data_IF_488523366015
#
_entry.id   IF_488523366015
#
_cell.length_a   1.000
_cell.length_b   1.000
_cell.length_c   1.000
_cell.angle_alpha   90.00
_cell.angle_beta   90.00
_cell.angle_gamma   90.00
#
_symmetry.space_group_name_H-M   'P 1'
#
loop_
_entity.id
_entity.type
_entity.pdbx_description
1 polymer ?
#
# COMPACT_ATOMS: atom_id res chain seq x y z
N UNK A 1 -2.24 -34.19 40.16
CA UNK A 1 -2.34 -34.37 38.20
C UNK A 1 -1.58 -33.90 37.76
N UNK A 2 -0.26 -33.09 38.50
CA UNK A 2 0.74 -31.99 37.97
C UNK A 2 1.77 -32.85 38.14
N UNK A 3 2.41 -33.94 38.94
CA UNK A 3 3.56 -35.07 38.85
C UNK A 3 3.81 -36.07 38.08
N UNK A 4 2.79 -36.45 37.05
CA UNK A 4 2.86 -37.09 36.00
C UNK A 4 3.64 -37.25 34.56
N UNK A 5 3.73 -35.92 34.20
CA UNK A 5 4.18 -35.20 32.95
C UNK A 5 5.52 -34.70 32.90
N UNK A 6 6.63 -34.85 33.89
CA UNK A 6 7.71 -35.20 34.47
C UNK A 6 9.04 -36.16 34.20
N UNK A 7 8.18 -37.44 33.87
CA UNK A 7 9.43 -38.34 33.51
C UNK A 7 8.97 -39.34 32.64
N UNK A 8 8.72 -38.35 31.42
CA UNK A 8 8.49 -39.34 29.76
C UNK A 8 9.41 -38.57 29.13
N UNK A 9 9.94 -36.94 29.54
CA UNK A 9 11.12 -36.34 28.55
C UNK A 9 11.97 -36.38 28.77
N UNK A 10 12.57 -37.20 30.01
CA UNK A 10 13.77 -38.01 30.62
C UNK A 10 14.24 -39.07 30.07
N UNK A 11 13.69 -39.72 29.34
CA UNK A 11 14.11 -41.04 28.47
C UNK A 11 14.45 -40.65 26.71
N UNK A 12 14.56 -40.07 26.44
CA UNK A 12 14.93 -39.81 25.39
C UNK A 12 16.13 -39.09 24.77
N UNK A 13 17.04 -39.39 25.72
CA UNK A 13 18.56 -38.35 25.49
C UNK A 13 19.42 -39.65 25.46
N UNK A 14 19.18 -40.63 25.58
CA UNK A 14 20.36 -41.73 25.96
C UNK A 14 20.45 -42.73 24.99
N UNK A 15 19.85 -42.63 23.58
CA UNK A 15 20.33 -43.96 22.65
C UNK A 15 21.27 -43.00 21.30
N UNK A 16 22.41 -42.72 21.48
CA UNK A 16 22.69 -41.85 20.09
C UNK A 16 24.22 -41.64 19.87
N UNK A 17 25.21 -42.58 21.10
CA UNK A 17 26.36 -42.47 21.01
C UNK A 17 27.22 -43.91 21.18
N UNK A 18 27.12 -44.31 19.64
CA UNK A 18 27.79 -46.38 19.72
C UNK A 18 28.19 -46.48 18.24
N UNK A 19 28.86 -45.83 17.99
CA UNK A 19 29.67 -46.54 16.72
C UNK A 19 30.86 -45.73 15.81
N UNK A 20 31.50 -45.58 16.70
CA UNK A 20 33.23 -45.00 16.00
C UNK A 20 34.62 -46.16 16.41
N UNK A 21 34.95 -47.15 15.72
CA UNK A 21 36.04 -47.65 15.69
C UNK A 21 36.65 -48.62 14.69
N UNK A 22 37.29 -48.82 14.27
CA UNK A 22 38.51 -49.99 13.68
C UNK A 22 38.50 -50.39 11.57
N UNK A 23 39.10 -49.38 11.21
CA UNK A 23 40.47 -49.69 10.26
C UNK A 23 40.69 -50.95 10.19
N UNK A 24 40.84 -51.21 9.46
CA UNK A 24 42.46 -51.89 8.63
C UNK A 24 42.51 -52.24 6.80
N UNK A 25 43.24 -51.98 6.55
CA UNK A 25 44.25 -52.22 5.45
C UNK A 25 43.70 -52.87 4.35
N UNK A 26 43.87 -52.23 3.20
CA UNK A 26 44.41 -52.46 1.74
C UNK A 26 44.65 -53.84 0.95
N UNK A 27 45.64 -54.30 -0.47
CA UNK A 27 45.34 -53.18 -1.60
C UNK A 27 44.66 -55.00 -2.41
N UNK A 28 44.45 -54.12 -3.81
CA UNK A 28 44.29 -53.95 -5.18
C UNK A 28 43.50 -53.67 -6.33
N UNK A 29 43.90 -52.83 -7.02
CA UNK A 29 43.89 -52.38 -8.58
C UNK A 29 42.69 -53.18 -9.38
N UNK A 30 42.26 -52.43 -9.98
CA UNK A 30 41.50 -52.01 -11.52
C UNK A 30 41.10 -50.70 -11.93
N UNK A 31 41.67 -50.33 -12.63
CA UNK A 31 41.07 -50.01 -13.89
C UNK A 31 39.91 -48.90 -13.71
N UNK A 32 39.79 -47.51 -14.18
CA UNK A 32 39.51 -46.65 -14.67
C UNK A 32 38.46 -46.54 -15.38
N UNK A 33 36.84 -46.38 -15.24
CA UNK A 33 35.66 -45.96 -16.33
C UNK A 33 35.36 -44.19 -15.47
N UNK A 34 35.78 -43.38 -16.44
CA UNK A 34 35.58 -41.99 -16.37
C UNK A 34 33.95 -41.89 -16.30
N UNK A 35 33.27 -42.53 -15.49
CA UNK A 35 31.46 -42.26 -15.22
C UNK A 35 31.34 -40.80 -15.28
N UNK A 36 30.65 -40.42 -15.92
CA UNK A 36 29.76 -39.05 -15.85
C UNK A 36 29.74 -38.43 -14.39
N UNK A 37 30.43 -37.68 -14.10
CA UNK A 37 30.00 -36.23 -12.90
C UNK A 37 28.42 -35.80 -13.56
N UNK A 38 27.40 -36.28 -12.60
CA UNK A 38 26.01 -36.15 -12.43
C UNK A 38 26.66 -34.48 -11.76
N UNK A 39 26.41 -33.41 -12.61
CA UNK A 39 26.40 -32.22 -12.15
C UNK A 39 24.92 -32.05 -10.51
N UNK A 40 25.38 -31.73 -9.38
CA UNK A 40 24.73 -30.97 -8.86
C UNK A 40 23.65 -29.99 -9.22
N UNK A 41 22.33 -30.37 -10.02
CA UNK A 41 21.88 -29.41 -9.98
C UNK A 41 21.90 -28.49 -9.24
N UNK A 42 22.70 -27.37 -9.02
CA UNK A 42 22.69 -26.35 -7.85
C UNK A 42 20.98 -25.61 -7.95
N UNK A 43 20.52 -26.04 -6.60
CA UNK A 43 19.69 -25.33 -5.58
C UNK A 43 19.25 -23.96 -6.28
N UNK A 44 18.10 -23.44 -6.53
CA UNK A 44 17.86 -22.24 -6.86
C UNK A 44 18.10 -21.43 -5.84
N UNK A 45 18.55 -20.08 -5.76
CA UNK A 45 18.72 -19.01 -4.29
C UNK A 45 17.76 -18.47 -4.51
N UNK A 46 16.81 -18.59 -3.00
CA UNK A 46 15.89 -18.18 -2.50
C UNK A 46 16.06 -16.19 -2.72
N UNK A 47 14.61 -15.86 -2.84
CA UNK A 47 14.49 -14.48 -2.54
C UNK A 47 13.32 -14.44 -2.09
N UNK A 48 12.90 -13.68 -0.80
CA UNK A 48 11.82 -13.59 -0.61
C UNK A 48 11.49 -11.97 -0.56
N UNK A 49 10.20 -11.70 -0.85
CA UNK A 49 9.31 -10.32 -1.39
C UNK A 49 8.68 -10.08 -0.35
N UNK A 50 8.89 -8.90 0.30
CA UNK A 50 7.65 -8.23 1.12
C UNK A 50 6.52 -7.69 1.06
N UNK A 51 5.03 -7.56 0.18
CA UNK A 51 4.25 -6.71 0.53
C UNK A 51 3.15 -6.70 1.71
N UNK A 52 2.10 -5.52 1.59
CA UNK A 52 1.33 -5.23 2.38
C UNK A 52 -0.31 -5.34 2.28
N UNK A 53 -0.23 -6.02 0.65
CA UNK A 53 -1.81 -5.36 0.02
C UNK A 53 -2.99 -6.41 0.55
N UNK A 54 -3.82 -6.45 1.35
CA UNK A 54 -5.21 -6.98 2.12
C UNK A 54 -5.85 -8.01 1.30
N UNK A 55 -6.06 -6.97 -0.07
CA UNK A 55 -6.84 -8.01 -1.40
C UNK A 55 -6.43 -8.74 -1.29
N UNK A 56 -7.43 -10.04 -1.62
CA UNK A 56 -6.61 -11.35 -2.13
C UNK A 56 -6.96 -11.00 -3.42
N UNK A 57 -7.57 -10.51 -4.38
CA UNK A 57 -7.10 -10.83 -5.63
C UNK A 57 -5.47 -10.00 -6.36
N UNK A 58 -5.38 -9.27 -5.26
CA UNK A 58 -4.08 -8.79 -5.81
C UNK A 58 -2.82 -9.72 -4.96
N UNK A 59 -2.74 -10.25 -4.21
CA UNK A 59 -2.21 -11.41 -3.71
C UNK A 59 -2.08 -12.63 -4.53
N UNK A 60 -3.18 -12.93 -5.27
CA UNK A 60 -3.55 -14.09 -6.36
C UNK A 60 -2.65 -13.24 -7.33
N UNK A 61 -2.72 -12.23 -7.54
CA UNK A 61 -2.10 -11.99 -9.20
C UNK A 61 -0.48 -11.75 -8.99
N UNK A 62 -0.04 -11.28 -7.91
CA UNK A 62 1.46 -11.24 -7.47
C UNK A 62 1.74 -12.68 -7.39
N UNK A 63 1.27 -13.56 -6.89
CA UNK A 63 1.57 -15.01 -6.22
C UNK A 63 1.45 -15.81 -7.98
N UNK A 64 0.58 -15.36 -8.70
CA UNK A 64 1.10 -15.99 -10.22
C UNK A 64 1.77 -15.45 -11.23
N UNK A 65 1.91 -14.29 -10.89
CA UNK A 65 3.19 -13.53 -11.41
C UNK A 65 4.96 -14.05 -10.92
N UNK A 66 4.47 -14.36 -9.72
CA UNK A 66 6.09 -14.96 -9.12
C UNK A 66 5.89 -16.64 -9.09
N UNK A 67 5.04 -17.33 -9.58
CA UNK A 67 4.93 -18.74 -10.30
C UNK A 67 5.26 -18.87 -11.67
N UNK A 68 4.84 -18.36 -12.44
CA UNK A 68 5.28 -18.03 -14.09
C UNK A 68 6.77 -17.38 -14.06
N UNK A 69 7.47 -16.31 -13.13
CA UNK A 69 8.80 -16.42 -13.49
C UNK A 69 9.49 -17.59 -12.52
N UNK A 70 9.26 -18.34 -11.59
CA UNK A 70 9.89 -19.10 -10.61
C UNK A 70 10.07 -20.23 -12.42
N UNK A 71 8.51 -20.56 -12.67
CA UNK A 71 8.40 -21.89 -13.71
C UNK A 71 9.72 -20.98 -15.29
N UNK A 72 9.64 -19.94 -15.46
CA UNK A 72 10.49 -19.08 -16.42
C UNK A 72 12.02 -19.48 -16.09
N UNK A 73 12.74 -19.95 -15.24
CA UNK A 73 14.48 -19.91 -14.88
C UNK A 73 14.49 -21.07 -13.74
N UNK A 74 15.69 -21.51 -13.51
CA UNK A 74 16.01 -22.35 -12.45
C UNK A 74 17.27 -21.70 -11.39
N UNK A 75 17.15 -20.30 -11.73
CA UNK A 75 18.66 -19.78 -10.68
C UNK A 75 18.32 -19.29 -9.43
N UNK A 76 16.95 -18.56 -9.47
CA UNK A 76 15.99 -18.02 -8.35
C UNK A 76 14.97 -19.08 -8.17
N UNK A 77 14.79 -18.64 -7.02
CA UNK A 77 13.59 -19.03 -6.39
C UNK A 77 12.38 -17.84 -5.62
N UNK A 78 11.64 -16.96 -6.27
CA UNK A 78 10.77 -16.02 -5.68
C UNK A 78 10.04 -16.54 -4.72
N UNK A 79 9.83 -15.94 -3.45
CA UNK A 79 8.18 -16.35 -2.18
C UNK A 79 8.07 -14.91 -1.63
N UNK A 80 6.53 -14.57 -1.87
CA UNK A 80 6.20 -13.03 -1.80
C UNK A 80 5.25 -13.59 0.05
N UNK A 81 5.84 -13.02 1.03
CA UNK A 81 5.13 -12.46 2.27
C UNK A 81 3.98 -11.38 2.36
N UNK A 82 3.05 -11.64 3.16
CA UNK A 82 2.39 -10.49 3.21
C UNK A 82 2.38 -10.16 4.65
N UNK A 83 2.46 -9.10 4.92
CA UNK A 83 2.60 -7.93 6.35
C UNK A 83 1.56 -7.19 6.19
N UNK A 84 0.56 -7.22 7.14
CA UNK A 84 -0.03 -5.97 7.34
C UNK A 84 -0.02 -4.55 6.73
N UNK A 85 -0.13 -4.08 6.68
CA UNK A 85 -0.05 -2.77 6.39
C UNK A 85 0.12 -1.52 7.36
N UNK A 86 -0.75 -2.09 8.69
CA UNK A 86 -0.41 -1.32 9.66
C UNK A 86 0.76 -1.39 10.82
N UNK A 87 0.95 -3.14 10.17
CA UNK A 87 2.35 -3.55 10.82
C UNK A 87 3.86 -3.57 10.05
N UNK A 88 3.89 -3.11 8.69
CA UNK A 88 4.68 -2.97 7.96
C UNK A 88 5.98 -2.29 8.31
N UNK A 89 5.95 -0.72 8.65
CA UNK A 89 6.92 -0.57 8.87
C UNK A 89 7.33 -0.73 10.04
N UNK A 90 6.64 -1.66 11.24
CA UNK A 90 7.15 -1.50 12.15
C UNK A 90 8.21 -3.06 12.05
N UNK A 91 7.69 -3.87 11.09
CA UNK A 91 8.46 -5.05 11.04
C UNK A 91 9.58 -5.01 10.03
N UNK A 92 9.63 -4.06 8.99
CA UNK A 92 10.70 -3.61 8.56
C UNK A 92 11.54 -3.07 9.40
N UNK A 93 11.24 -1.69 10.61
CA UNK A 93 12.08 -1.08 10.90
C UNK A 93 12.79 -2.54 12.66
N UNK A 94 11.98 -3.75 12.47
CA UNK A 94 12.88 -4.47 13.56
C UNK A 94 13.15 -5.34 12.52
N UNK A 95 13.49 -6.24 11.34
CA UNK A 95 14.07 -6.37 10.52
C UNK A 95 15.41 -5.98 10.03
N UNK A 96 15.32 -4.67 10.04
CA UNK A 96 16.58 -3.64 9.96
C UNK A 96 17.38 -4.16 11.52
N UNK A 97 17.46 -4.00 12.51
CA UNK A 97 17.73 -4.08 13.53
C UNK A 97 18.11 -5.82 13.57
N UNK A 98 17.34 -6.39 13.34
CA UNK A 98 17.61 -7.84 13.56
C UNK A 98 18.53 -8.58 12.48
N UNK A 99 18.67 -7.77 11.21
CA UNK A 99 19.31 -8.52 10.52
C UNK A 99 18.29 -10.01 9.53
N UNK A 100 17.23 -9.55 9.98
CA UNK A 100 16.19 -10.44 9.72
C UNK A 100 15.21 -9.08 7.95
N UNK A 101 15.45 -8.84 7.07
CA UNK A 101 14.95 -8.32 6.10
C UNK A 101 14.76 -9.19 5.03
N UNK A 102 13.60 -8.72 4.12
CA UNK A 102 13.34 -9.51 3.10
C UNK A 102 14.68 -9.29 1.96
N UNK A 103 14.53 -9.68 0.71
CA UNK A 103 15.04 -9.70 -0.36
C UNK A 103 14.67 -8.11 -1.21
N UNK A 104 13.59 -8.18 -1.16
CA UNK A 104 12.87 -6.79 -1.87
C UNK A 104 11.79 -6.67 -1.27
N UNK A 105 11.08 -5.75 -1.04
CA UNK A 105 9.69 -5.07 -1.07
C UNK A 105 8.83 -4.53 -1.62
N UNK A 106 7.70 -4.34 -1.81
CA UNK A 106 6.47 -3.60 -2.36
C UNK A 106 6.35 -2.34 -1.29
N UNK A 107 6.54 -1.43 -1.30
CA UNK A 107 6.31 -0.50 -0.02
C UNK A 107 5.85 1.00 -0.94
N UNK A 108 4.63 1.58 0.31
CA UNK A 108 4.62 3.16 -0.20
C UNK A 108 4.77 4.08 -0.65
N UNK A 109 4.94 4.91 -1.67
CA UNK A 109 5.58 5.63 -2.49
C UNK A 109 6.40 6.87 -0.94
N UNK A 110 5.79 7.55 -0.52
CA UNK A 110 5.98 8.13 0.27
C UNK A 110 7.42 8.08 1.81
N UNK A 111 6.71 6.24 1.49
CA UNK A 111 8.01 6.21 2.89
C UNK A 111 8.88 5.78 2.68
N UNK A 112 9.48 5.52 0.81
CA UNK A 112 10.61 4.91 0.21
C UNK A 112 11.59 5.83 0.66
N UNK A 113 11.55 7.14 0.76
CA UNK A 113 12.69 8.07 0.81
C UNK A 113 13.01 8.11 2.28
N UNK A 114 12.43 7.32 3.42
CA UNK A 114 12.65 7.54 5.15
C UNK A 114 13.46 6.02 5.20
N UNK A 115 13.45 5.08 4.24
CA UNK A 115 14.29 4.07 4.42
C UNK A 115 15.42 3.99 3.42
N UNK A 116 15.22 4.38 2.58
CA UNK A 116 16.56 4.63 1.48
C UNK A 116 17.48 5.76 2.29
N UNK A 117 16.85 6.66 3.41
CA UNK A 117 17.99 7.50 4.19
C UNK A 117 18.63 6.61 5.07
N UNK A 118 17.34 5.76 5.69
CA UNK A 118 18.44 4.75 6.93
C UNK A 118 19.38 3.68 6.26
N UNK A 119 19.25 4.09 5.04
CA UNK A 119 20.59 2.69 4.14
C UNK A 119 19.67 1.38 3.94
N UNK A 120 18.36 1.16 3.78
CA UNK A 120 18.00 -0.20 4.20
C UNK A 120 18.19 -0.59 2.44
N UNK A 121 17.95 0.39 1.39
CA UNK A 121 17.62 -0.01 0.12
C UNK A 121 18.94 0.40 -0.51
N UNK A 122 19.14 -0.71 -1.36
CA UNK A 122 20.45 -0.70 -2.27
C UNK A 122 20.35 0.16 -3.22
N UNK A 123 21.11 1.21 -3.75
CA UNK A 123 21.77 2.01 -4.69
C UNK A 123 21.64 1.43 -5.93
N UNK A 124 20.84 1.81 -6.99
CA UNK A 124 20.17 0.84 -7.93
C UNK A 124 20.48 1.73 -9.40
N UNK A 125 21.12 3.22 -9.32
CA UNK A 125 21.22 4.45 -10.03
C UNK A 125 22.08 3.69 -11.43
N UNK A 126 21.42 3.80 -12.35
CA UNK A 126 21.51 3.63 -13.97
C UNK A 126 21.72 2.03 -14.18
N UNK A 127 21.14 1.02 -13.26
CA UNK A 127 20.79 -0.43 -14.07
C UNK A 127 19.24 -0.40 -14.49
N UNK A 128 18.42 0.45 -13.91
CA UNK A 128 16.97 0.43 -15.05
C UNK A 128 16.95 1.97 -15.79
N UNK A 129 16.53 1.92 -16.55
CA UNK A 129 16.32 3.00 -17.40
C UNK A 129 14.81 3.71 -17.08
N UNK A 130 14.43 4.64 -16.40
CA UNK A 130 13.37 5.87 -16.08
C UNK A 130 12.86 6.65 -17.04
N UNK A 131 13.66 6.59 -18.02
CA UNK A 131 13.21 7.77 -19.17
C UNK A 131 11.58 8.25 -19.28
N UNK A 132 10.99 6.66 -19.17
CA UNK A 132 9.50 6.08 -19.86
C UNK A 132 8.45 6.63 -18.52
N UNK A 133 9.14 6.43 -17.33
CA UNK A 133 8.56 6.74 -16.22
C UNK A 133 8.17 8.62 -16.04
N UNK A 134 6.88 8.67 -15.35
CA UNK A 134 6.39 9.27 -14.50
C UNK A 134 7.97 10.30 -13.34
N UNK A 135 7.70 11.98 -14.06
CA UNK A 135 8.74 12.29 -12.59
C UNK A 135 8.56 11.91 -11.42
N UNK A 136 7.34 12.04 -11.02
CA UNK A 136 6.51 12.61 -9.55
C UNK A 136 6.99 10.80 -8.75
N UNK A 137 6.21 10.10 -9.66
CA UNK A 137 6.66 8.55 -9.17
C UNK A 137 8.21 8.03 -8.47
N UNK A 138 8.98 8.59 -9.94
CA UNK A 138 10.48 8.35 -10.00
C UNK A 138 11.30 9.28 -8.55
N UNK A 139 10.80 10.34 -8.65
CA UNK A 139 11.47 11.67 -7.83
C UNK A 139 10.67 10.48 -6.12
N UNK A 140 9.57 9.85 -5.49
CA UNK A 140 9.46 9.15 -4.30
C UNK A 140 10.61 8.27 -4.30
N UNK A 141 11.11 7.46 -5.02
CA UNK A 141 12.31 6.60 -4.80
C UNK A 141 13.54 6.68 -5.26
N UNK A 142 13.85 8.44 -5.61
CA UNK A 142 15.18 9.24 -5.50
C UNK A 142 15.45 9.96 -4.61
N UNK A 143 16.07 9.85 -3.94
CA UNK A 143 16.70 10.31 -2.54
C UNK A 143 18.47 10.75 -2.88
N UNK A 144 18.96 12.00 -2.54
CA UNK A 144 20.20 12.69 -3.22
C UNK A 144 20.64 12.48 -4.39
N UNK A 145 19.71 12.08 -5.12
CA UNK A 145 20.24 12.28 -6.67
C UNK A 145 20.75 10.65 -7.00
N UNK A 146 20.21 9.63 -6.21
CA UNK A 146 20.68 8.07 -6.26
C UNK A 146 18.87 7.46 -6.34
N UNK A 147 18.90 6.38 -7.56
CA UNK A 147 18.15 5.56 -7.37
C UNK A 147 17.70 4.41 -6.59
N UNK A 148 16.51 4.33 -5.31
CA UNK A 148 16.53 3.42 -4.97
C UNK A 148 15.48 2.20 -4.83
N UNK A 149 14.77 2.38 -6.34
CA UNK A 149 14.08 1.83 -6.04
C UNK A 149 13.23 2.11 -8.16
N UNK A 150 12.07 0.96 -8.62
CA UNK A 150 11.05 1.13 -9.35
C UNK A 150 10.11 1.60 -8.53
N UNK A 151 8.95 2.61 -9.28
CA UNK A 151 7.83 2.59 -9.41
C UNK A 151 7.15 1.49 -9.71
N UNK A 152 6.05 0.77 -9.03
CA UNK A 152 5.37 0.09 -9.34
C UNK A 152 3.86 0.67 -10.25
N UNK A 153 3.48 1.60 -9.87
CA UNK A 153 2.30 1.94 -10.18
C UNK A 153 1.86 3.17 -9.42
N UNK A 154 0.75 4.18 -10.30
CA UNK A 154 0.35 5.23 -9.37
C UNK A 154 -1.63 5.16 -9.21
N UNK A 155 -1.57 5.52 -8.19
CA UNK A 155 -3.21 5.33 -8.04
C UNK A 155 -3.85 6.92 -7.38
N UNK A 156 -5.07 7.26 -7.47
CA UNK A 156 -5.23 7.78 -6.50
C UNK A 156 -6.76 7.87 -6.38
N UNK A 157 -7.39 8.89 -4.68
CA UNK A 157 -8.66 8.48 -4.68
C UNK A 157 -9.66 9.41 -5.27
N UNK A 158 -10.85 8.91 -5.17
CA UNK A 158 -11.96 9.58 -5.92
C UNK A 158 -13.33 9.03 -5.62
N UNK A 159 -14.53 9.77 -5.45
CA UNK A 159 -15.86 9.52 -4.95
C UNK A 159 -16.48 8.32 -5.75
N UNK A 160 -16.79 6.77 -4.75
CA UNK A 160 -17.64 6.06 -5.47
C UNK A 160 -19.03 6.68 -4.72
N UNK A 161 -20.21 5.98 -5.77
CA UNK A 161 -21.26 6.74 -4.95
C UNK A 161 -22.67 5.15 -5.84
N UNK A 162 -23.42 4.98 -4.47
CA UNK A 162 -24.42 4.18 -5.05
C UNK A 162 -25.45 4.60 -5.61
N UNK A 163 -25.79 4.43 -7.30
CA UNK A 163 -26.77 5.50 -8.25
C UNK A 163 -28.05 4.60 -7.70
N UNK A 164 -28.46 3.96 -7.11
CA UNK A 164 -29.95 3.55 -7.31
C UNK A 164 -30.34 4.23 -5.64
N UNK A 165 -29.37 4.38 -4.33
CA UNK A 165 -29.47 5.57 -3.70
C UNK A 165 -29.79 6.47 -3.93
N UNK A 166 -28.88 6.97 -4.42
CA UNK A 166 -28.67 8.84 -4.83
C UNK A 166 -29.92 8.89 -5.92
N UNK A 167 -30.44 8.14 -6.61
CA UNK A 167 -31.88 8.23 -7.15
C UNK A 167 -33.02 8.12 -6.85
N UNK A 168 -33.72 6.87 -5.43
CA UNK A 168 -34.25 6.94 -4.85
C UNK A 168 -34.67 8.70 -3.58
N UNK A 169 -33.12 8.88 -3.49
CA UNK A 169 -33.38 9.83 -2.65
C UNK A 169 -33.39 11.39 -3.08
N UNK A 170 -32.84 11.45 -4.62
CA UNK A 170 -33.35 12.60 -5.88
C UNK A 170 -32.33 13.24 -5.42
N UNK A 171 -31.13 12.97 -5.47
CA UNK A 171 -29.79 13.41 -4.87
C UNK A 171 -28.96 13.28 -5.80
N UNK A 172 -28.40 14.27 -6.64
CA UNK A 172 -27.42 14.65 -7.86
C UNK A 172 -26.17 13.84 -7.18
N UNK A 173 -25.07 13.28 -8.12
CA UNK A 173 -23.77 13.56 -7.68
C UNK A 173 -22.97 14.69 -7.66
N UNK A 174 -22.52 15.16 -5.78
CA UNK A 174 -21.99 16.09 -5.34
C UNK A 174 -20.58 16.48 -6.30
N UNK A 175 -20.40 17.98 -6.36
CA UNK A 175 -19.16 18.44 -6.70
C UNK A 175 -18.65 19.56 -5.68
N UNK A 176 -19.01 20.20 -4.69
CA UNK A 176 -18.96 20.81 -3.61
C UNK A 176 -18.85 20.19 -2.43
N UNK A 177 -18.25 20.61 -1.27
CA UNK A 177 -18.55 20.10 -0.08
C UNK A 177 -19.54 20.51 1.01
N UNK A 178 -20.75 21.49 0.04
CA UNK A 178 -21.68 21.45 0.72
C UNK A 178 -22.80 20.81 -0.07
N UNK A 179 -22.54 20.43 -1.33
CA UNK A 179 -23.42 19.48 -2.07
C UNK A 179 -23.02 18.21 -1.61
N UNK A 180 -22.23 17.46 -1.63
CA UNK A 180 -21.09 16.20 -0.46
C UNK A 180 -21.53 16.30 1.04
N UNK A 181 -22.00 17.14 1.88
CA UNK A 181 -22.65 16.94 3.20
C UNK A 181 -24.09 17.22 3.05
N UNK A 182 -24.73 17.89 2.39
CA UNK A 182 -26.09 18.07 2.09
C UNK A 182 -26.82 16.30 1.30
N UNK A 183 -25.87 16.01 -0.12
CA UNK A 183 -26.16 14.86 0.03
C UNK A 183 -25.82 13.28 1.38
N UNK A 184 -25.03 13.77 1.51
CA UNK A 184 -24.46 12.12 2.15
C UNK A 184 -25.55 12.89 3.79
N UNK A 185 -26.01 13.93 4.12
CA UNK A 185 -27.44 13.65 5.08
C UNK A 185 -28.76 13.42 4.72
N UNK A 186 -29.10 13.92 2.98
CA UNK A 186 -29.85 13.39 2.36
C UNK A 186 -30.06 12.04 2.29
N UNK A 187 -29.16 10.86 2.44
CA UNK A 187 -28.74 9.54 2.28
C UNK A 187 -28.17 9.24 3.85
N UNK A 188 -28.32 9.48 4.54
CA UNK A 188 -28.60 8.80 5.79
C UNK A 188 -30.04 8.31 6.46
N UNK A 189 -30.17 7.61 6.18
CA UNK A 189 -31.54 6.99 6.66
C UNK A 189 -31.47 5.07 7.47
N UNK A 190 -32.01 4.79 8.33
CA UNK A 190 -32.44 3.67 8.80
C UNK A 190 -30.79 2.93 9.45
N UNK A 191 -30.13 2.33 8.14
CA UNK A 191 -29.02 1.66 8.66
C UNK A 191 -27.59 2.18 7.70
N UNK A 192 -28.45 3.27 7.07
CA UNK A 192 -27.41 3.51 5.61
C UNK A 192 -26.90 4.93 6.21
N UNK A 193 -25.48 5.37 6.30
CA UNK A 193 -24.88 6.14 6.38
C UNK A 193 -24.22 6.86 4.80
N UNK A 194 -24.16 7.85 4.73
CA UNK A 194 -24.15 8.91 3.42
C UNK A 194 -22.69 8.71 3.15
N UNK A 195 -21.87 8.89 3.86
CA UNK A 195 -20.39 8.82 3.66
C UNK A 195 -19.68 8.14 4.44
N UNK A 196 -18.43 7.62 3.82
CA UNK A 196 -17.66 7.04 4.62
C UNK A 196 -16.52 6.86 3.77
N UNK A 197 -15.34 7.24 4.22
CA UNK A 197 -13.69 6.82 4.02
C UNK A 197 -12.82 6.81 5.70
N UNK A 198 -11.97 6.12 5.17
CA UNK A 198 -11.11 5.93 5.84
C UNK A 198 -10.22 6.30 6.78
N UNK A 199 -10.45 6.14 8.34
CA UNK A 199 -10.28 7.47 9.17
C UNK A 199 -9.57 7.20 10.71
N UNK A 200 -8.60 5.61 10.04
CA UNK A 200 -7.49 5.16 11.22
C UNK A 200 -6.55 6.29 11.61
N UNK A 201 -6.01 6.34 12.61
CA UNK A 201 -4.46 6.63 13.14
C UNK A 201 -3.74 6.30 12.53
N UNK A 202 -3.51 6.17 11.34
CA UNK A 202 -2.07 5.65 10.37
C UNK A 202 -1.92 6.46 9.19
N UNK A 203 -1.38 6.24 8.50
CA UNK A 203 -1.07 6.30 7.15
C UNK A 203 -2.28 5.95 5.96
N UNK A 204 -3.17 4.82 6.07
CA UNK A 204 -4.44 5.40 5.20
C UNK A 204 -5.33 6.20 5.67
N UNK A 205 -5.18 6.50 7.17
CA UNK A 205 -6.01 7.77 7.27
C UNK A 205 -5.50 9.36 6.71
N UNK A 206 -4.04 9.52 6.94
CA UNK A 206 -3.77 10.90 6.46
C UNK A 206 -3.77 10.47 5.17
N UNK A 207 -4.08 9.93 4.14
CA UNK A 207 -4.07 9.86 2.92
C UNK A 207 -5.52 9.71 2.24
N UNK A 208 -6.56 9.55 3.20
CA UNK A 208 -7.65 9.29 2.94
C UNK A 208 -8.38 11.32 2.96
N UNK A 209 -7.23 11.52 4.47
CA UNK A 209 -7.75 13.19 4.68
C UNK A 209 -7.07 14.30 3.95
N UNK A 210 -6.14 13.77 2.97
CA UNK A 210 -5.33 14.43 2.55
C UNK A 210 -6.16 15.49 1.03
N UNK A 211 -6.64 14.77 0.61
CA UNK A 211 -7.77 15.61 -0.55
C UNK A 211 -8.70 16.95 0.29
N UNK A 212 -9.05 16.22 1.57
CA UNK A 212 -10.10 17.57 2.15
C UNK A 212 -9.11 18.66 2.25
N UNK A 213 -7.80 18.20 2.93
CA UNK A 213 -7.15 19.30 3.67
C UNK A 213 -6.51 20.50 2.36
N UNK A 214 -5.64 19.64 1.35
CA UNK A 214 -5.43 20.25 0.40
C UNK A 214 -6.47 20.98 -0.71
N UNK A 215 -7.54 20.51 -0.95
CA UNK A 215 -8.75 21.49 -1.46
C UNK A 215 -8.98 22.74 -1.11
N UNK A 216 -8.78 23.01 0.65
CA UNK A 216 -9.19 24.46 0.88
C UNK A 216 -7.70 24.92 0.81
N UNK A 217 -6.84 24.51 0.67
CA UNK A 217 -5.25 25.17 -0.24
C UNK A 217 -4.30 25.28 0.92
N UNK A 218 -4.76 24.36 2.16
CA UNK A 218 -3.79 23.84 2.76
C UNK A 218 -2.70 23.00 2.61
N UNK A 219 -1.53 22.60 3.34
CA UNK A 219 -0.57 21.69 2.83
C UNK A 219 -0.63 20.76 4.01
N UNK A 220 -0.01 19.67 3.74
CA UNK A 220 0.58 19.06 5.20
C UNK A 220 1.82 19.10 5.70
N UNK A 221 2.64 20.20 5.32
CA UNK A 221 3.32 21.05 6.17
C UNK A 221 2.60 22.18 6.97
N UNK A 222 1.63 23.03 6.75
CA UNK A 222 0.94 23.82 6.95
C UNK A 222 -0.76 24.19 7.16
N UNK A 223 -0.98 22.84 8.41
CA UNK A 223 -1.86 22.84 8.74
C UNK A 223 -3.07 23.50 9.88
N UNK A 224 -2.10 24.21 10.46
CA UNK A 224 -2.27 25.34 11.72
C UNK A 224 -2.95 26.71 11.09
N UNK A 225 -3.37 26.38 9.96
CA UNK A 225 -4.23 28.27 9.52
C UNK A 225 -5.74 28.21 9.20
N UNK A 226 -6.58 28.99 8.59
CA UNK A 226 -7.83 28.85 8.44
C UNK A 226 -7.81 27.38 7.54
N UNK A 227 -7.12 27.40 6.26
CA UNK A 227 -7.18 26.37 5.52
C UNK A 227 -7.73 25.14 6.25
N UNK A 228 -6.66 24.79 6.58
CA UNK A 228 -6.80 23.11 7.72
C UNK A 228 -7.87 23.25 8.94
N UNK A 229 -7.88 24.25 9.63
CA UNK A 229 -8.76 24.81 10.93
C UNK A 229 -10.33 24.38 9.54
N UNK A 230 -10.44 24.56 8.61
CA UNK A 230 -11.73 24.72 7.76
C UNK A 230 -11.79 22.69 7.45
N UNK A 231 -10.51 22.13 6.90
CA UNK A 231 -10.39 20.94 6.37
C UNK A 231 -11.13 20.16 7.84
N UNK A 232 -10.62 19.89 8.88
CA UNK A 232 -10.72 19.63 10.21
C UNK A 232 -11.95 19.66 10.80
N UNK A 233 -12.69 21.36 10.55
CA UNK A 233 -14.35 21.41 10.90
C UNK A 233 -14.98 20.69 10.17
N UNK A 234 -14.78 20.89 8.40
CA UNK A 234 -16.10 20.01 7.64
C UNK A 234 -15.92 18.26 8.15
N UNK A 235 -15.09 17.56 8.39
CA UNK A 235 -15.04 16.42 8.60
C UNK A 235 -15.47 16.16 10.26
N UNK A 236 -15.26 17.21 11.04
CA UNK A 236 -16.86 17.49 12.66
C UNK A 236 -17.77 17.66 11.60
N UNK A 237 -17.86 17.99 10.77
CA UNK A 237 -19.26 18.70 10.51
C UNK A 237 -20.27 17.29 10.10
N UNK A 238 -19.58 16.62 9.22
CA UNK A 238 -19.94 15.01 8.34
C UNK A 238 -20.57 14.48 9.44
N UNK A 239 -19.46 14.17 10.71
CA UNK A 239 -19.50 13.30 12.08
C UNK A 239 -20.61 14.25 12.91
N UNK A 240 -20.91 15.02 13.13
CA UNK A 240 -21.64 15.78 14.62
C UNK A 240 -23.14 15.77 13.17
N UNK A 241 -23.30 16.15 12.16
CA UNK A 241 -24.55 16.26 11.58
C UNK A 241 -25.36 14.55 11.06
N UNK A 242 -24.05 13.30 11.13
CA UNK A 242 -24.87 12.00 11.13
C UNK A 242 -24.37 11.44 9.74
N UNK A 243 -24.13 12.54 9.22
CA UNK A 243 -23.20 12.25 7.31
C UNK A 243 -22.38 10.79 7.37
N UNK A 244 -21.69 11.23 8.03
CA UNK A 244 -20.58 10.21 8.19
C UNK A 244 -20.16 9.53 9.76
N UNK A 245 -20.32 8.38 10.18
CA UNK A 245 -20.29 7.28 11.10
C UNK A 245 -18.87 7.55 11.84
N UNK A 246 -18.68 7.81 13.32
CA UNK A 246 -17.85 7.76 13.84
C UNK A 246 -16.68 6.20 13.88
N UNK A 247 -17.24 5.13 13.35
CA UNK A 247 -16.87 4.02 13.64
C UNK A 247 -15.64 3.86 12.07
N UNK A 248 -15.66 5.01 11.51
CA UNK A 248 -14.79 4.85 10.01
C UNK A 248 -13.02 5.33 10.78
N UNK A 249 -13.26 5.48 11.93
CA UNK A 249 -11.95 5.47 12.36
C UNK A 249 -11.18 4.11 13.01
N UNK A 250 -12.33 3.08 13.46
CA UNK A 250 -12.07 2.00 13.40
C UNK A 250 -11.50 1.08 11.35
N UNK A 251 -12.15 1.55 10.34
CA UNK A 251 -12.09 0.92 9.22
C UNK A 251 -11.29 1.12 8.29
N UNK A 252 -10.30 0.01 7.98
CA UNK A 252 -9.53 0.35 6.65
C UNK A 252 -9.95 1.01 5.68
N UNK A 253 -9.32 0.85 4.31
CA UNK A 253 -9.97 1.12 3.66
C UNK A 253 -11.15 -0.16 2.45
N UNK A 254 -10.44 -1.28 2.55
CA UNK A 254 -11.22 -2.20 2.80
C UNK A 254 -12.71 -2.72 3.09
N UNK A 255 -12.22 -2.58 4.92
CA UNK A 255 -13.62 -2.31 5.18
C UNK A 255 -14.76 -1.18 5.04
N UNK A 256 -14.22 -0.18 4.92
CA UNK A 256 -15.06 0.73 4.07
C UNK A 256 -15.67 0.44 2.72
N UNK A 257 -14.87 -0.54 1.54
CA UNK A 257 -15.37 -0.94 0.35
C UNK A 257 -16.42 -1.84 0.97
N UNK A 258 -15.93 -2.47 1.98
CA UNK A 258 -17.17 -3.94 2.34
C UNK A 258 -18.47 -3.21 2.81
N UNK A 259 -18.77 -1.68 3.76
CA UNK A 259 -19.43 -1.52 4.16
C UNK A 259 -20.35 -1.01 2.80
N UNK A 260 -19.38 -0.46 1.59
CA UNK A 260 -20.39 0.20 0.12
C UNK A 260 -21.29 -0.96 -0.46
N UNK A 261 -20.45 -2.01 -0.30
CA UNK A 261 -21.11 -3.18 -1.34
C UNK A 261 -22.24 -3.82 -0.72
N UNK A 262 -21.76 -3.96 0.78
CA UNK A 262 -23.26 -4.27 1.71
C UNK A 262 -24.36 -3.36 2.22
N UNK A 263 -24.26 -2.01 1.21
CA UNK A 263 -25.36 -1.19 1.24
C UNK A 263 -25.55 -0.39 2.64
N UNK A 264 -24.89 -0.66 3.18
CA UNK A 264 -24.39 0.17 4.66
C UNK A 264 -24.21 1.52 4.27
N UNK A 265 -23.22 1.93 3.34
CA UNK A 265 -22.56 3.20 3.27
C UNK A 265 -22.98 3.34 1.71
N UNK A 266 -23.70 4.93 1.51
CA UNK A 266 -23.98 5.07 -0.07
C UNK A 266 -23.22 5.74 -0.85
N UNK A 267 -22.05 6.84 -0.38
CA UNK A 267 -21.11 7.28 -0.94
C UNK A 267 -19.51 6.69 -0.37
N UNK A 268 -18.61 6.76 -0.75
CA UNK A 268 -17.34 6.26 -0.12
C UNK A 268 -16.59 7.26 -0.81
N UNK A 269 -15.03 7.48 -0.07
CA UNK A 269 -14.11 7.76 -0.70
C UNK A 269 -12.98 6.47 -0.67
N UNK A 270 -12.39 5.66 -1.82
CA UNK A 270 -11.61 5.39 -1.96
C UNK A 270 -10.72 5.27 -3.39
N UNK A 271 -9.78 4.46 -3.47
CA UNK A 271 -9.10 4.15 -4.70
C UNK A 271 -9.26 3.09 -5.70
N UNK A 272 -9.01 3.15 -7.13
CA UNK A 272 -9.32 2.02 -8.18
C UNK A 272 -9.00 1.25 -7.86
N UNK A 273 -7.97 0.47 -6.95
CA UNK A 273 -7.66 -1.12 -6.40
C UNK A 273 -9.21 -1.51 -5.80
N UNK A 274 -10.03 -1.03 -5.66
CA UNK A 274 -10.93 -1.91 -5.23
C UNK A 274 -11.93 -2.05 -6.83
N UNK A 275 -12.00 -1.47 -7.54
CA UNK A 275 -12.77 -1.78 -8.68
C UNK A 275 -12.68 -2.97 -8.79
N UNK A 276 -11.77 -3.73 -8.93
CA UNK A 276 -11.52 -5.27 -9.56
C UNK A 276 -12.65 -6.44 -8.61
N UNK A 277 -12.24 -5.73 -7.10
CA UNK A 277 -12.84 -7.02 -6.38
C UNK A 277 -14.40 -6.17 -6.21
N UNK A 278 -15.02 -4.84 -6.35
CA UNK A 278 -16.32 -4.80 -6.68
C UNK A 278 -17.17 -4.83 -7.83
N UNK A 279 -16.48 -5.21 -9.01
CA UNK A 279 -16.99 -6.22 -9.76
C UNK A 279 -16.86 -7.42 -9.65
N UNK A 280 -15.97 -8.51 -9.05
CA UNK A 280 -16.20 -9.68 -8.67
C UNK A 280 -17.25 -9.91 -7.91
N UNK A 281 -17.36 -9.51 -6.52
CA UNK A 281 -17.85 -9.67 -5.67
C UNK A 281 -19.85 -8.70 -5.35
N UNK A 282 -19.48 -7.80 -6.11
CA UNK A 282 -21.11 -7.12 -6.45
C UNK A 282 -21.24 -6.84 -7.75
N UNK A 283 -21.58 -7.93 -8.63
CA UNK A 283 -21.51 -7.11 -10.10
C UNK A 283 -23.30 -6.75 -10.20
N UNK A 284 -24.02 -6.95 -9.21
CA UNK A 284 -25.30 -6.63 -9.58
C UNK A 284 -25.84 -5.02 -8.51
N UNK A 285 -24.38 -5.18 -8.20
CA UNK A 285 -24.50 -2.98 -7.80
C UNK A 285 -23.99 -2.07 -8.57
N UNK A 286 -25.39 -1.06 -8.82
CA UNK A 286 -25.49 0.14 -9.53
C UNK A 286 -24.82 1.13 -8.70
N UNK A 287 -23.40 1.20 -9.22
CA UNK A 287 -22.55 2.55 -9.02
C UNK A 287 -21.51 2.88 -9.61
N UNK A 288 -21.11 4.11 -9.34
CA UNK A 288 -20.23 4.73 -10.19
C UNK A 288 -19.18 5.73 -9.66
N UNK A 289 -18.43 6.10 -10.56
CA UNK A 289 -17.03 7.21 -9.91
C UNK A 289 -17.28 8.63 -10.49
N UNK A 290 -17.18 9.48 -9.19
CA UNK A 290 -16.84 10.98 -9.69
C UNK A 290 -15.57 11.84 -8.96
N UNK A 291 -15.27 12.88 -9.68
CA UNK A 291 -14.20 13.48 -8.66
C UNK A 291 -14.89 13.79 -7.51
N UNK A 292 -13.92 13.69 -6.68
CA UNK A 292 -14.03 13.94 -5.18
C UNK A 292 -14.43 15.50 -4.88
N UNK A 293 -15.41 15.80 -4.41
CA UNK A 293 -16.20 17.46 -4.52
C UNK A 293 -15.03 18.44 -3.41
N UNK A 294 -15.28 19.61 -4.14
CA UNK A 294 -14.22 20.50 -3.79
C UNK A 294 -14.40 21.00 -2.79
N UNK A 295 -13.78 21.91 -1.81
CA UNK A 295 -13.84 23.36 -1.50
C UNK A 295 -13.45 24.53 -2.36
N UNK A 296 -12.40 24.74 -2.52
CA UNK A 296 -11.97 25.89 -3.47
C UNK A 296 -11.00 25.23 -4.63
N UNK A 297 -10.10 24.35 -4.73
CA UNK A 297 -10.25 23.20 -5.72
C UNK A 297 -10.46 21.50 -5.61
N UNK A 298 -10.37 21.02 -6.84
CA UNK A 298 -10.39 19.78 -6.95
C UNK A 298 -8.81 19.21 -6.61
N UNK A 299 -9.22 18.37 -5.69
CA UNK A 299 -7.83 17.68 -4.72
C UNK A 299 -8.09 16.03 -4.77
N UNK A 300 -6.69 15.79 -5.10
CA UNK A 300 -6.94 13.96 -4.22
C UNK A 300 -5.20 13.68 -3.82
N UNK A 301 -5.29 12.56 -3.26
CA UNK A 301 -4.18 12.11 -2.66
C UNK A 301 -3.29 10.79 -3.91
N UNK A 302 -1.77 11.06 -4.15
CA UNK A 302 -1.03 10.48 -5.37
C UNK A 302 -0.82 9.22 -4.36
N UNK A 303 -1.55 8.18 -4.79
CA UNK A 303 -0.73 6.89 -3.91
C UNK A 303 0.12 6.14 -5.39
N UNK A 304 0.58 5.38 -4.92
CA UNK A 304 1.36 4.23 -5.66
C UNK A 304 2.61 3.63 -4.85
N UNK A 305 2.97 2.33 -5.04
CA UNK A 305 3.86 1.46 -4.38
C UNK A 305 5.22 1.67 -5.54
N UNK A 306 6.46 1.30 -4.48
CA UNK A 306 7.70 1.10 -5.27
C UNK A 306 8.42 -0.34 -4.82
N UNK A 307 9.22 -0.88 -6.07
CA UNK A 307 9.91 -1.68 -5.39
C UNK A 307 10.72 -1.23 -4.88
N UNK A 308 11.62 -1.57 -3.64
CA UNK A 308 12.82 -1.85 -3.31
C UNK A 308 13.36 -2.60 -2.96
N UNK A 309 15.01 -2.91 -3.55
CA UNK A 309 15.62 -3.99 -3.56
C UNK A 309 16.45 -4.08 -1.94
N UNK A 310 16.58 -4.73 -1.19
CA UNK A 310 17.15 -4.44 0.19
C UNK A 310 18.96 -4.64 0.03
N UNK A 311 19.72 -4.09 0.70
CA UNK A 311 21.17 -3.39 0.71
C UNK A 311 21.51 -4.87 1.46
N UNK A 312 22.67 -5.55 0.77
CA UNK A 312 23.13 -6.88 1.93
C UNK A 312 22.38 -8.05 1.80
N UNK A 313 21.13 -8.05 1.46
CA UNK A 313 20.48 -9.51 1.08
C UNK A 313 20.55 -10.22 -0.23
N UNK A 314 20.12 -11.05 -1.20
CA UNK A 314 20.39 -11.37 -2.17
C UNK A 314 19.77 -10.18 -3.97
N UNK A 315 20.71 -9.54 -3.56
CA UNK A 315 20.64 -7.95 -4.60
C UNK A 315 20.04 -8.68 -5.94
N UNK A 316 21.37 -9.96 -6.34
CA UNK A 316 21.09 -9.71 -7.59
C UNK A 316 19.84 -10.91 -7.87
N UNK A 317 19.27 -11.48 -7.44
CA UNK A 317 17.90 -12.22 -7.35
C UNK A 317 16.88 -11.40 -7.25
N UNK A 318 16.72 -10.18 -6.47
CA UNK A 318 15.67 -9.71 -6.21
C UNK A 318 15.70 -8.46 -7.70
N UNK A 319 17.16 -8.15 -8.27
CA UNK A 319 17.35 -7.38 -9.24
C UNK A 319 16.64 -8.29 -10.43
N UNK A 320 17.03 -9.62 -10.76
CA UNK A 320 16.86 -10.15 -12.04
C UNK A 320 15.16 -10.69 -11.99
N UNK A 321 14.44 -10.28 -10.71
CA UNK A 321 12.42 -10.40 -10.30
C UNK A 321 12.23 -9.42 -10.48
N UNK A 322 12.99 -8.00 -10.36
CA UNK A 322 12.76 -6.88 -10.83
C UNK A 322 12.74 -6.33 -12.18
N UNK A 323 13.75 -7.21 -12.93
CA UNK A 323 13.66 -6.54 -14.28
C UNK A 323 12.42 -7.34 -14.58
N UNK A 324 12.15 -8.41 -14.35
CA UNK A 324 11.15 -9.24 -15.10
C UNK A 324 9.83 -8.76 -14.94
N UNK A 325 9.69 -7.83 -13.54
CA UNK A 325 7.96 -7.59 -12.86
C UNK A 325 8.23 -6.23 -13.72
N UNK A 326 9.26 -5.35 -14.14
CA UNK A 326 9.04 -4.12 -15.37
C UNK A 326 8.89 -4.00 -16.63
N UNK A 327 9.35 -5.53 -17.50
CA UNK A 327 8.82 -6.16 -18.42
C UNK A 327 7.49 -5.48 -18.90
N UNK A 328 7.96 -4.66 -20.30
CA UNK A 328 6.38 -4.18 -20.79
C UNK A 328 4.97 -5.31 -20.34
N UNK A 329 4.75 -6.24 -21.07
CA UNK A 329 3.27 -7.44 -20.40
C UNK A 329 3.66 -7.93 -19.03
N UNK A 330 4.34 -7.87 -18.22
CA UNK A 330 4.24 -8.12 -16.85
C UNK A 330 3.32 -6.38 -16.29
N UNK A 331 4.06 -5.27 -16.45
CA UNK A 331 3.59 -3.56 -16.16
C UNK A 331 2.12 -3.80 -16.85
N UNK A 332 1.73 -4.03 -17.85
CA UNK A 332 0.49 -4.28 -18.81
C UNK A 332 -0.56 -5.28 -17.90
N UNK A 333 0.01 -6.17 -17.72
CA UNK A 333 -0.97 -7.44 -16.95
C UNK A 333 -1.43 -6.83 -15.62
N UNK A 334 0.05 -6.49 -14.88
CA UNK A 334 -0.13 -6.12 -13.82
C UNK A 334 -1.24 -4.99 -12.88
N UNK A 335 -0.91 -3.81 -13.73
CA UNK A 335 -1.45 -2.23 -13.47
C UNK A 335 -3.28 -2.81 -13.76
N UNK A 336 -3.48 -3.21 -15.05
CA UNK A 336 -5.07 -3.83 -15.68
C UNK A 336 -5.48 -4.58 -14.73
N UNK A 337 -4.90 -5.67 -13.81
CA UNK A 337 -5.41 -6.30 -13.09
C UNK A 337 -5.28 -6.15 -11.49
N UNK A 338 -4.19 -4.97 -11.01
CA UNK A 338 -4.57 -4.47 -9.58
C UNK A 338 -5.70 -3.32 -9.83
N UNK A 339 -6.12 -2.44 -10.96
CA UNK A 339 -7.07 -0.88 -11.39
C UNK A 339 -5.44 -0.48 -11.12
N UNK A 340 -4.56 -0.37 -11.35
CA UNK A 340 -3.81 0.66 -11.02
C UNK A 340 -3.34 1.15 -12.72
N UNK A 341 -2.75 2.78 -12.19
CA UNK A 341 -2.54 3.77 -13.38
C UNK A 341 -0.79 3.28 -13.48
N UNK A 342 -0.21 3.01 -14.68
CA UNK A 342 1.31 2.59 -14.95
C UNK A 342 1.83 3.87 -14.62
N UNK A 343 2.75 4.05 -13.88
CA UNK A 343 4.22 4.94 -13.56
C UNK A 343 4.90 5.22 -14.96
N UNK A 344 4.99 4.23 -16.21
CA UNK A 344 5.18 4.36 -16.99
C UNK A 344 4.24 5.27 -17.95
N UNK A 345 4.63 6.31 -18.42
CA UNK A 345 4.05 7.35 -19.54
C UNK A 345 3.31 6.53 -20.80
N UNK A 346 4.43 5.59 -21.57
CA UNK A 346 4.27 4.86 -22.76
C UNK A 346 3.07 4.04 -22.73
N UNK A 347 2.89 3.62 -21.02
CA UNK A 347 1.67 2.33 -21.14
C UNK A 347 0.43 3.19 -20.62
N UNK A 348 0.62 3.85 -19.31
CA UNK A 348 -0.81 4.84 -19.24
C UNK A 348 -1.25 5.49 -20.22
N UNK A 349 -0.71 5.88 -21.00
CA UNK A 349 -1.69 7.11 -22.42
C UNK A 349 -2.65 6.32 -22.87
N UNK A 350 -2.62 4.70 -23.01
CA UNK A 350 -3.46 3.98 -23.71
C UNK A 350 -4.13 2.92 -22.76
N UNK A 351 -3.98 3.02 -21.57
CA UNK A 351 -4.73 2.23 -20.30
C UNK A 351 -5.84 3.08 -19.87
N UNK A 352 -6.75 2.20 -19.94
CA UNK A 352 -8.20 2.22 -19.57
C UNK A 352 -8.88 3.04 -20.50
N UNK A 353 -8.80 2.95 -21.93
CA UNK A 353 -9.54 3.79 -22.79
C UNK A 353 -11.18 3.33 -22.87
N UNK A 354 -11.28 2.12 -22.93
CA UNK A 354 -12.94 1.63 -23.01
C UNK A 354 -13.29 1.58 -21.56
N UNK A 355 -12.69 1.95 -20.45
CA UNK A 355 -13.19 1.85 -19.42
C UNK A 355 -13.46 3.06 -18.37
N UNK A 356 -15.23 3.46 -18.46
CA UNK A 356 -15.51 4.53 -18.15
C UNK A 356 -15.55 5.19 -16.62
N UNK A 357 -15.11 3.50 -15.43
CA UNK A 357 -14.77 3.60 -14.08
C UNK A 357 -13.53 4.34 -14.21
N UNK A 358 -12.52 3.80 -14.74
CA UNK A 358 -11.09 3.86 -14.60
C UNK A 358 -10.76 5.27 -15.07
N UNK A 359 -11.56 5.53 -16.69
CA UNK A 359 -11.18 6.68 -16.79
C UNK A 359 -12.12 8.55 -15.68
N UNK A 360 -12.43 8.21 -15.13
CA UNK A 360 -12.57 8.70 -13.42
C UNK A 360 -11.19 8.50 -12.63
N UNK A 361 -10.85 7.94 -12.53
CA UNK A 361 -9.23 7.95 -11.85
C UNK A 361 -8.18 8.75 -12.93
N UNK A 362 -8.47 8.27 -13.81
CA UNK A 362 -7.36 9.07 -14.87
C UNK A 362 -7.71 10.81 -14.76
N UNK A 363 -8.84 11.09 -14.91
CA UNK A 363 -9.17 12.49 -14.63
C UNK A 363 -8.92 13.34 -13.84
N UNK A 364 -9.16 12.13 -12.09
CA UNK A 364 -8.69 13.05 -10.84
C UNK A 364 -7.46 12.44 -10.92
N UNK A 365 -6.40 11.82 -11.64
CA UNK A 365 -5.28 11.75 -11.24
C UNK A 365 -4.15 13.59 -11.54
N UNK A 366 -5.47 14.20 -12.19
CA UNK A 366 -4.84 15.50 -12.80
C UNK A 366 -5.03 16.60 -11.29
N UNK A 367 -5.65 15.99 -10.34
CA UNK A 367 -6.00 17.00 -9.37
C UNK A 367 -4.26 16.22 -8.07
N UNK A 368 -4.51 15.31 -8.54
CA UNK A 368 -3.86 14.56 -7.13
C UNK A 368 -1.81 15.19 -7.03
N UNK A 369 -1.94 15.26 -5.58
CA UNK A 369 -0.99 15.76 -5.30
C UNK A 369 -0.07 14.51 -4.34
N UNK A 370 1.42 14.67 -4.29
CA UNK A 370 2.05 13.51 -3.77
C UNK A 370 2.16 14.09 -2.06
N UNK A 371 2.46 12.60 -1.42
CA UNK A 371 2.67 12.61 -0.35
C UNK A 371 3.92 13.11 0.19
N UNK A 372 4.99 14.01 0.78
CA UNK A 372 6.42 14.07 0.56
C UNK A 372 6.76 14.71 -0.48
N UNK A 373 8.05 13.56 -0.94
CA UNK A 373 9.03 13.26 -0.07
C UNK A 373 9.67 14.15 0.78
N UNK A 374 9.59 13.35 2.47
CA UNK A 374 10.35 13.75 3.66
C UNK A 374 10.87 12.46 4.20
N UNK A 375 12.47 12.60 4.55
CA UNK A 375 12.52 11.30 5.14
C UNK A 375 11.82 11.25 7.06
N UNK A 376 11.14 12.03 7.23
CA UNK A 376 10.31 12.02 8.55
C UNK A 376 9.13 11.89 8.10
N UNK A 377 8.58 11.99 7.14
CA UNK A 377 7.17 11.63 6.83
C UNK A 377 6.43 10.83 7.71
N UNK A 378 6.65 9.84 8.10
CA UNK A 378 6.04 8.60 8.58
C UNK A 378 5.54 9.70 10.27
N UNK A 379 6.37 10.23 10.80
CA UNK A 379 5.93 11.29 12.11
C UNK A 379 5.23 12.32 11.50
N UNK A 380 5.46 13.13 9.95
CA UNK A 380 4.59 14.08 10.00
C UNK A 380 3.10 13.26 9.57
N UNK A 381 2.56 12.17 8.85
CA UNK A 381 1.72 11.47 8.73
C UNK A 381 0.84 11.40 10.17
N UNK A 382 1.37 10.87 11.04
CA UNK A 382 0.91 10.55 12.15
C UNK A 382 0.59 11.41 13.25
N UNK A 383 1.32 12.99 12.90
CA UNK A 383 0.53 13.95 13.63
C UNK A 383 -0.75 14.19 12.70
N UNK A 384 -0.93 14.41 11.68
CA UNK A 384 -2.07 14.37 10.53
C UNK A 384 -3.19 13.26 10.84
N UNK A 385 -2.83 12.50 11.26
CA UNK A 385 -4.21 11.71 11.21
C UNK A 385 -4.34 11.62 12.83
N UNK A 386 -3.11 11.73 14.03
CA UNK A 386 -3.60 12.01 15.15
C UNK A 386 -4.77 13.24 14.85
N UNK A 387 -4.62 14.61 14.43
CA UNK A 387 -5.33 15.80 14.37
C UNK A 387 -6.68 15.38 14.14
N UNK A 388 -6.91 14.66 12.55
CA UNK A 388 -8.38 14.80 12.38
C UNK A 388 -9.25 13.54 13.20
N UNK A 389 -8.77 12.52 13.57
CA UNK A 389 -8.83 11.41 14.40
C UNK A 389 -9.66 12.12 15.93
N UNK A 390 -8.48 13.25 16.50
CA UNK A 390 -8.98 13.48 17.82
C UNK A 390 -10.22 14.45 17.69
N UNK A 391 -10.26 15.05 16.40
CA UNK A 391 -11.50 15.80 16.18
C UNK A 391 -12.80 15.04 15.87
N UNK A 392 -12.91 13.96 14.76
CA UNK A 392 -13.98 13.17 14.99
C UNK A 392 -14.64 12.50 15.91
N UNK A 393 -13.63 12.33 16.79
CA UNK A 393 -13.67 11.66 18.27
C UNK A 393 -14.44 12.59 19.10
N UNK A 394 -14.03 14.07 19.10
CA UNK A 394 -14.61 14.77 19.70
C UNK A 394 -13.57 15.57 20.80
N UNK A 395 -12.23 14.90 21.09
CA UNK A 395 -11.12 14.94 22.01
C UNK A 395 -10.84 16.21 22.21
N UNK A 396 -10.67 16.87 20.77
CA UNK A 396 -10.44 18.36 20.56
C UNK A 396 -10.80 19.08 19.98
N UNK A 397 -10.98 20.76 19.31
CA UNK A 397 -11.58 21.22 18.36
C UNK A 397 -10.58 21.37 17.67
N UNK A 398 -10.82 21.72 16.10
CA UNK A 398 -10.27 21.49 15.12
C UNK A 398 -9.00 22.82 14.96
N UNK A 399 -8.88 24.03 16.04
CA UNK A 399 -8.21 24.62 16.00
C UNK A 399 -7.33 23.98 16.91
N UNK A 400 -7.42 23.36 18.01
CA UNK A 400 -6.37 22.71 19.24
C UNK A 400 -5.73 21.74 18.66
N UNK A 401 -6.57 20.82 17.81
CA UNK A 401 -6.08 19.48 17.09
C UNK A 401 -5.10 20.27 15.87
N UNK A 402 -5.33 20.68 14.71
CA UNK A 402 -4.21 21.30 13.68
C UNK A 402 -3.47 22.18 14.63
N UNK A 403 -3.17 23.28 15.95
CA UNK A 403 -1.77 23.68 16.39
C UNK A 403 -1.35 22.62 17.40
N UNK A 404 -1.56 21.15 17.73
CA UNK A 404 -1.26 20.26 18.31
C UNK A 404 -0.21 19.90 17.23
N UNK A 405 -0.93 19.54 16.25
CA UNK A 405 0.33 18.80 14.58
C UNK A 405 1.12 19.36 14.42
N UNK A 406 0.53 21.02 13.97
CA UNK A 406 1.74 21.92 13.57
C UNK A 406 3.05 22.05 14.08
N UNK A 407 3.13 22.07 15.94
CA UNK A 407 3.96 21.64 16.49
C UNK A 407 4.98 20.94 16.31
N UNK A 408 4.10 19.69 16.27
CA UNK A 408 4.60 18.70 16.04
C UNK A 408 5.66 18.20 14.46
N UNK A 409 4.91 19.14 13.56
CA UNK A 409 5.66 18.89 12.42
C UNK A 409 6.52 20.44 11.99
N UNK A 410 6.27 21.45 12.85
CA UNK A 410 7.44 22.37 13.23
C UNK A 410 8.55 21.83 13.67
N UNK A 411 8.71 21.04 14.80
CA UNK A 411 9.64 20.38 15.18
C UNK A 411 10.63 19.31 14.19
N UNK A 412 10.05 19.06 12.90
CA UNK A 412 10.64 18.40 12.36
C UNK A 412 11.01 19.07 11.11
N UNK A 413 10.18 20.11 10.12
CA UNK A 413 10.81 20.35 9.23
C UNK A 413 11.69 21.94 9.21
N UNK A 414 11.48 22.32 10.45
CA UNK A 414 12.70 23.00 11.24
C UNK A 414 12.14 24.46 11.09
#
# INVERSE_FOLDING_TARGET
>A
MKKLFALVLALMMVLGMAACAQSEQNPSGESKDPGTQGGSEAQPSEVEVWYYWENTSHQEILNGVIEDYNASQTQYKVSAKYVPFADFKKQLSIGATADELPDMVIIDGPDHASYAAMGIFADITGRFDTSTYYEGPVASCTVDGKLYGIPFGSNCLALYYNEDMLKAANVEVPTTWDEMKAAAVALTKDNVTGLAFCSLQNEEGTFNFSPWLWSTGATSYDINNENGIRALTFVKDLVESGAMSKECINWTQGDVMNQFISGNVAMMVNGPWQVPTMRAEAPDLKWNVALIPKDTEYSSCLGGENFGVIAGGNEEGALAFLEYVTDDEQVKYMMDAFGYISARKDIAENQFADDEIMQKFVEQMAYAQPRGPHAEWPSISNAISLAFNEVMTGVKTPEDAAATAQQTIDGIVG
#
